data_IF_029343814576
#
_entry.id   IF_029343814576
#
_cell.length_a   1.000
_cell.length_b   1.000
_cell.length_c   1.000
_cell.angle_alpha   90.00
_cell.angle_beta   90.00
_cell.angle_gamma   90.00
#
_symmetry.space_group_name_H-M   'P 1'
#
loop_
_entity.id
_entity.type
_entity.pdbx_description
1 polymer ?
#
# COMPACT_ATOMS: atom_id res chain seq x y z
N UNK A 1 -3.42 15.45 -4.66
CA UNK A 1 -3.34 14.29 -5.73
C UNK A 1 -2.10 13.49 -5.21
N UNK A 2 -2.36 12.64 -4.89
CA UNK A 2 -1.23 11.74 -4.38
C UNK A 2 -1.35 10.42 -5.45
N UNK A 3 0.34 9.73 -5.59
CA UNK A 3 0.60 8.61 -6.39
C UNK A 3 0.77 7.59 -5.52
N UNK A 4 -0.35 6.90 -5.69
CA UNK A 4 -0.41 5.96 -5.05
C UNK A 4 -0.49 4.09 -5.66
N UNK A 5 0.50 3.42 -5.41
CA UNK A 5 0.95 2.04 -5.95
C UNK A 5 -0.45 0.84 -5.41
N UNK A 6 -0.87 0.38 -6.24
CA UNK A 6 -1.88 -0.69 -5.89
C UNK A 6 -0.87 -2.22 -6.17
N UNK A 7 -0.91 -3.05 -5.37
CA UNK A 7 -0.60 -4.35 -5.81
C UNK A 7 -1.43 -5.30 -5.17
N UNK A 8 -1.99 -5.97 -5.71
CA UNK A 8 -2.83 -7.31 -5.47
C UNK A 8 -2.50 -8.41 -6.54
N UNK A 9 -2.94 -9.84 -6.33
CA UNK A 9 -3.06 -10.44 -7.36
C UNK A 9 -4.65 -11.25 -7.64
N UNK A 10 -5.59 -10.50 -6.77
CA UNK A 10 -7.01 -10.42 -7.24
C UNK A 10 -7.18 -9.80 -7.77
N UNK A 11 -7.74 -9.49 -9.10
CA UNK A 11 -8.08 -8.58 -10.20
C UNK A 11 -9.29 -7.58 -9.63
N UNK A 12 -10.15 -8.51 -9.01
CA UNK A 12 -11.52 -7.62 -8.70
C UNK A 12 -11.25 -6.99 -7.49
N UNK A 13 -10.10 -7.44 -6.60
CA UNK A 13 -10.02 -6.64 -5.76
C UNK A 13 -9.25 -5.08 -6.10
N UNK A 14 -8.41 -5.50 -7.19
CA UNK A 14 -7.55 -4.07 -7.50
C UNK A 14 -8.26 -3.32 -7.96
N UNK A 15 -9.53 -3.69 -8.85
CA UNK A 15 -10.26 -2.98 -9.91
C UNK A 15 -10.69 -2.19 -8.63
N UNK A 16 -11.45 -2.69 -7.81
CA UNK A 16 -12.11 -2.33 -6.56
C UNK A 16 -11.45 -0.89 -5.97
N UNK A 17 -10.52 -1.16 -5.53
CA UNK A 17 -8.77 -0.20 -5.10
C UNK A 17 -8.89 0.52 -6.14
N UNK A 18 -8.68 0.49 -7.00
CA UNK A 18 -8.55 1.62 -8.48
C UNK A 18 -9.49 2.90 -8.40
N UNK A 19 -10.54 1.56 -8.24
CA UNK A 19 -11.62 3.55 -8.67
C UNK A 19 -11.94 3.91 -7.35
N UNK A 20 -12.02 3.18 -6.14
CA UNK A 20 -11.70 4.10 -4.81
C UNK A 20 -11.07 4.82 -4.82
N UNK A 21 -9.74 4.99 -5.38
CA UNK A 21 -8.63 6.02 -5.16
C UNK A 21 -8.93 7.32 -5.84
N UNK A 22 -9.65 6.28 -7.08
CA UNK A 22 -9.62 7.62 -8.56
C UNK A 22 -11.01 8.45 -8.08
N UNK A 23 -12.10 7.39 -7.66
CA UNK A 23 -13.12 8.60 -6.50
C UNK A 23 -12.73 9.46 -5.71
N UNK A 24 -11.25 8.98 -5.08
CA UNK A 24 -10.93 9.71 -3.30
C UNK A 24 -9.66 11.15 -4.26
N UNK A 25 -9.63 11.34 -5.56
CA UNK A 25 -8.90 11.89 -6.40
C UNK A 25 -7.15 11.70 -6.37
N UNK A 26 -7.08 10.70 -6.08
CA UNK A 26 -5.49 10.05 -6.15
C UNK A 26 -5.17 9.39 -8.08
N UNK A 27 -4.30 9.22 -8.06
CA UNK A 27 -3.46 8.31 -9.16
C UNK A 27 -2.92 7.38 -8.82
N UNK A 28 -3.57 6.12 -9.94
CA UNK A 28 -3.26 4.72 -9.56
C UNK A 28 -1.78 4.95 -10.10
N UNK A 29 -0.65 3.97 -9.05
CA UNK A 29 0.56 3.16 -10.00
C UNK A 29 0.45 2.19 -10.27
N UNK A 30 -0.07 1.35 -11.02
CA UNK A 30 -0.11 -0.28 -11.29
C UNK A 30 -1.32 -0.22 -12.05
N UNK A 31 -2.63 -1.51 -11.35
CA UNK A 31 -1.80 -1.94 -10.46
C UNK A 31 -0.90 -3.19 -10.93
N UNK A 32 -0.22 -3.70 -9.60
CA UNK A 32 0.69 -4.66 -9.83
C UNK A 32 0.12 -6.21 -9.78
N UNK A 33 0.27 -7.46 -10.32
CA UNK A 33 -0.26 -8.40 -9.47
C UNK A 33 0.43 -9.77 -9.24
N UNK A 34 1.83 -9.07 -9.09
CA UNK A 34 2.84 -10.08 -9.07
C UNK A 34 3.87 -9.06 -8.29
N UNK A 35 5.00 -10.11 -7.70
CA UNK A 35 6.31 -9.14 -6.92
C UNK A 35 6.80 -8.54 -7.69
N UNK A 36 7.73 -9.07 -8.92
CA UNK A 36 9.01 -8.58 -9.73
C UNK A 36 8.01 -7.67 -10.69
N UNK A 37 6.55 -7.19 -11.20
CA UNK A 37 6.27 -6.18 -11.36
C UNK A 37 5.65 -5.05 -10.45
N UNK A 38 5.65 -5.58 -9.47
CA UNK A 38 5.36 -4.86 -8.00
C UNK A 38 7.09 -3.97 -7.54
N UNK A 39 8.15 -4.69 -7.60
CA UNK A 39 9.48 -4.14 -7.16
C UNK A 39 9.80 -3.29 -8.06
N UNK A 40 9.52 -3.11 -9.59
CA UNK A 40 9.44 -2.25 -10.57
C UNK A 40 8.99 -0.98 -10.13
N UNK A 41 7.72 -1.53 -9.97
CA UNK A 41 6.56 0.12 -9.90
C UNK A 41 6.94 1.00 -8.77
N UNK A 42 7.45 0.04 -7.69
CA UNK A 42 8.12 0.66 -6.21
C UNK A 42 9.47 1.89 -6.45
N UNK A 43 9.81 2.11 -7.52
CA UNK A 43 11.10 2.42 -7.90
C UNK A 43 10.50 3.88 -8.40
N UNK A 44 9.19 4.00 -8.74
CA UNK A 44 8.09 5.00 -9.39
C UNK A 44 8.38 6.30 -8.20
N UNK A 45 7.84 7.46 -8.30
CA UNK A 45 7.40 8.53 -7.36
C UNK A 45 6.34 8.25 -6.50
N UNK A 46 6.31 8.21 -5.71
CA UNK A 46 5.16 7.31 -4.78
C UNK A 46 4.65 8.04 -3.54
N UNK A 47 3.45 8.46 -3.38
CA UNK A 47 3.22 9.22 -1.85
C UNK A 47 2.45 8.27 -1.30
N UNK A 48 1.96 7.00 -1.13
CA UNK A 48 1.55 5.78 -0.76
C UNK A 48 1.63 4.13 -1.47
N UNK A 49 1.64 3.38 -0.50
CA UNK A 49 1.21 1.49 -1.20
C UNK A 49 0.11 0.93 -0.81
N UNK A 50 -0.87 0.61 -1.47
CA UNK A 50 -1.36 -0.23 -0.77
C UNK A 50 -1.07 -2.02 -1.55
N UNK A 51 -0.46 -2.53 0.09
CA UNK A 51 -0.22 -3.78 -0.81
C UNK A 51 -0.39 -5.22 -0.11
N UNK A 52 -0.85 -6.19 -1.27
CA UNK A 52 -0.95 -7.55 -0.52
C UNK A 52 -0.26 -8.73 0.14
N UNK A 53 -0.72 -8.74 1.32
CA UNK A 53 0.84 -9.79 2.54
C UNK A 53 0.92 -10.72 1.29
N UNK A 54 0.05 -11.24 0.53
CA UNK A 54 0.21 -12.89 -0.10
C UNK A 54 0.32 -12.50 -1.70
N UNK A 55 0.67 -12.44 -2.63
CA UNK A 55 0.85 -12.43 -4.37
C UNK A 55 1.27 -13.90 -4.74
N UNK A 56 0.37 -14.79 -5.03
CA UNK A 56 0.07 -15.52 -5.57
C UNK A 56 1.49 -16.72 -4.69
N UNK A 57 2.69 -17.09 -4.97
CA UNK A 57 3.07 -18.22 -4.81
C UNK A 57 4.03 -16.81 -3.38
N UNK A 58 3.97 -16.01 -3.94
CA UNK A 58 5.17 -15.02 -3.09
C UNK A 58 4.62 -13.63 -1.81
N UNK A 59 5.34 -13.91 -0.79
CA UNK A 59 5.02 -13.04 -0.20
C UNK A 59 5.77 -11.36 -0.36
N UNK A 60 4.80 -10.46 -0.63
CA UNK A 60 5.10 -9.05 -0.39
C UNK A 60 6.47 -8.44 0.24
N UNK A 61 6.82 -9.28 1.46
CA UNK A 61 8.01 -8.23 2.31
C UNK A 61 8.97 -7.99 1.52
N UNK A 62 9.63 -8.63 0.27
CA UNK A 62 10.83 -7.93 -0.10
C UNK A 62 10.51 -6.68 -1.07
N UNK A 63 9.24 -6.49 -1.04
CA UNK A 63 8.55 -4.95 -1.94
C UNK A 63 8.07 -3.88 -0.50
N UNK A 64 7.56 -4.50 0.74
CA UNK A 64 7.83 -3.96 1.90
C UNK A 64 9.32 -3.29 2.47
N UNK A 65 9.70 -3.93 2.28
CA UNK A 65 11.31 -3.49 3.02
C UNK A 65 11.79 -2.75 1.78
N UNK A 66 11.69 -2.38 0.52
CA UNK A 66 11.96 -2.02 -0.61
C UNK A 66 11.37 -0.65 -0.57
N UNK A 67 9.57 -0.37 0.19
CA UNK A 67 9.42 0.87 0.51
C UNK A 67 9.53 1.27 1.74
N UNK A 68 9.85 0.63 2.87
CA UNK A 68 10.26 1.26 3.72
C UNK A 68 11.43 1.93 3.82
N UNK A 69 12.26 1.32 2.75
CA UNK A 69 13.49 1.99 2.95
C UNK A 69 13.85 3.29 2.12
N UNK A 70 12.53 3.02 0.99
CA UNK A 70 12.38 4.64 0.37
C UNK A 70 11.39 5.66 1.47
N UNK A 71 11.24 5.33 2.40
CA UNK A 71 10.26 6.01 3.25
C UNK A 71 9.16 6.38 2.49
N UNK A 72 8.54 5.65 1.82
CA UNK A 72 7.03 5.00 1.33
C UNK A 72 5.87 4.51 2.27
N UNK A 73 4.99 5.22 2.90
CA UNK A 73 3.84 4.57 3.61
C UNK A 73 3.24 3.86 2.97
N UNK A 74 2.81 2.72 3.81
CA UNK A 74 2.24 1.63 2.64
C UNK A 74 1.22 0.99 4.29
N UNK A 75 0.18 0.31 3.46
CA UNK A 75 -1.12 -0.42 4.25
C UNK A 75 -0.74 -1.85 3.17
N UNK A 76 -0.74 -3.21 4.57
CA UNK A 76 -0.77 -4.45 4.31
C UNK A 76 -2.34 -5.07 4.27
N UNK A 77 -2.79 -5.32 3.20
CA UNK A 77 -4.03 -6.20 2.57
C UNK A 77 -4.02 -7.29 2.91
N UNK A 78 -4.77 -8.12 3.86
CA UNK A 78 -4.48 -9.49 4.47
C UNK A 78 -6.27 -9.92 4.21
N UNK A 79 -5.99 -11.69 4.27
CA UNK A 79 -7.34 -12.26 4.37
C UNK A 79 -7.49 -12.71 5.92
N UNK A 80 -5.71 -12.96 6.12
CA UNK A 80 -6.24 -13.46 7.61
C UNK A 80 -5.62 -12.25 8.62
N UNK A 81 -5.55 -13.06 9.75
CA UNK A 81 -5.68 -11.94 11.00
C UNK A 81 -4.12 -11.99 11.11
N UNK A 82 -3.76 -11.30 12.44
CA UNK A 82 -2.63 -10.69 12.29
C UNK A 82 -1.55 -11.80 12.53
N UNK A 83 -1.71 -12.64 12.75
CA UNK A 83 -0.82 -13.65 13.05
C UNK A 83 -0.10 -14.07 11.62
N UNK A 84 -0.92 -14.24 10.45
CA UNK A 84 -0.46 -13.87 9.72
C UNK A 84 0.53 -13.29 8.50
N UNK A 85 1.18 -11.95 9.54
CA UNK A 85 2.05 -11.36 9.08
C UNK A 85 3.41 -11.08 9.88
N UNK A 86 4.58 -11.09 9.28
CA UNK A 86 5.74 -11.15 9.76
C UNK A 86 5.80 -10.44 11.45
N UNK A 87 6.17 -10.78 12.15
CA UNK A 87 6.11 -10.30 13.53
C UNK A 87 6.50 -8.57 13.19
N UNK A 88 7.59 -8.29 12.29
CA UNK A 88 8.17 -6.83 12.17
C UNK A 88 6.88 -5.92 11.79
N UNK A 89 6.26 -6.82 10.83
CA UNK A 89 4.73 -5.90 10.06
C UNK A 89 4.16 -6.06 10.66
N UNK A 90 3.29 -6.46 12.22
CA UNK A 90 2.50 -6.97 12.83
C UNK A 90 1.98 -5.44 12.87
N UNK A 91 2.44 -4.43 13.67
CA UNK A 91 2.29 -3.56 14.21
C UNK A 91 2.15 -1.89 13.05
N UNK A 92 2.11 -2.36 11.58
CA UNK A 92 2.36 -1.56 10.59
C UNK A 92 0.21 -1.39 10.18
N UNK A 93 0.24 -0.57 9.45
CA UNK A 93 -1.36 -0.18 8.81
C UNK A 93 -1.40 -1.37 7.84
N UNK A 94 -2.86 -1.92 8.40
CA UNK A 94 -3.14 -3.19 7.72
C UNK A 94 -4.33 -2.68 7.52
N UNK A 95 -5.72 -3.62 6.11
CA UNK A 95 -7.01 -3.68 6.02
C UNK A 95 -6.95 -5.41 5.77
N UNK A 96 -7.52 -5.44 6.55
CA UNK A 96 -8.04 -6.78 6.96
C UNK A 96 -9.74 -7.36 5.40
N UNK A 97 -9.23 -7.94 4.79
CA UNK A 97 -10.15 -8.22 3.54
C UNK A 97 -11.31 -8.93 4.54
N UNK A 98 -12.70 -8.84 3.87
CA UNK A 98 -12.98 -7.91 3.18
C UNK A 98 -12.92 -6.59 3.75
N UNK A 99 -12.90 -5.67 3.00
CA UNK A 99 -12.38 -3.67 4.12
C UNK A 99 -14.02 -3.07 3.21
N UNK A 100 -14.30 -2.46 3.53
CA UNK A 100 -15.34 -1.46 3.22
C UNK A 100 -14.27 0.01 2.93
N UNK A 101 -15.50 0.44 2.22
CA UNK A 101 -14.59 2.01 1.51
C UNK A 101 -14.57 3.21 2.77
N UNK A 102 -15.35 3.51 3.55
CA UNK A 102 -15.07 4.05 4.34
C UNK A 102 -13.71 3.86 5.49
N UNK A 103 -13.44 2.47 5.74
CA UNK A 103 -12.03 2.04 6.35
C UNK A 103 -10.87 2.38 5.79
N UNK A 104 -11.15 1.67 4.21
CA UNK A 104 -10.05 2.32 3.41
C UNK A 104 -9.77 3.66 3.02
N UNK A 105 -11.07 4.54 3.06
CA UNK A 105 -10.45 5.98 2.92
C UNK A 105 -9.42 6.45 4.10
N UNK A 106 -10.10 6.26 5.16
CA UNK A 106 -9.54 6.41 6.38
C UNK A 106 -8.40 5.59 6.68
N UNK A 107 -7.44 4.75 6.19
CA UNK A 107 -6.40 4.16 6.06
C UNK A 107 -5.61 4.89 5.19
N UNK A 108 -6.17 5.48 3.95
CA UNK A 108 -5.29 6.22 2.64
C UNK A 108 -4.56 7.19 3.38
N UNK A 109 -6.04 8.33 3.82
CA UNK A 109 -5.81 9.59 4.42
C UNK A 109 -4.80 9.19 5.52
N UNK A 110 -4.76 8.39 6.16
CA UNK A 110 -3.74 8.11 7.21
C UNK A 110 -2.28 8.38 7.24
N UNK A 111 -2.21 7.44 6.15
CA UNK A 111 -0.80 6.81 5.07
C UNK A 111 -0.76 8.40 4.78
N UNK A 112 -0.69 8.99 4.05
CA UNK A 112 -0.69 10.20 3.24
C UNK A 112 -0.31 11.42 4.12
N UNK A 113 -1.26 11.28 5.29
CA UNK A 113 -0.88 12.28 6.64
C UNK A 113 0.39 12.02 7.12
N UNK A 114 1.11 10.52 7.29
CA UNK A 114 2.04 10.03 7.55
C UNK A 114 3.33 10.68 6.73
N UNK A 115 2.91 10.81 5.40
CA UNK A 115 4.20 11.11 4.11
C UNK A 115 4.23 12.45 4.63
N UNK A 116 3.22 13.47 4.64
CA UNK A 116 3.57 14.87 4.51
C UNK A 116 4.13 14.78 5.65
N UNK A 117 3.77 14.40 7.00
CA UNK A 117 5.15 15.02 7.97
C UNK A 117 5.85 14.69 8.29
N UNK A 118 6.94 13.03 7.63
CA UNK A 118 8.02 13.09 7.15
C UNK A 118 8.59 13.93 6.13
N UNK A 119 7.48 14.45 4.83
CA UNK A 119 8.75 15.25 4.11
C UNK A 119 8.73 16.66 4.44
N UNK A 120 7.62 16.99 5.87
CA UNK A 120 7.86 18.33 6.57
C UNK A 120 9.32 18.30 7.66
N UNK A 121 9.52 17.01 8.05
CA UNK A 121 10.83 16.77 9.21
C UNK A 121 12.26 16.71 7.98
N UNK A 122 12.00 16.27 6.64
CA UNK A 122 13.02 16.05 6.01
C UNK A 122 13.40 17.61 5.30
N UNK A 123 12.55 18.22 5.31
CA UNK A 123 12.63 19.75 4.58
C UNK A 123 13.09 20.76 5.52
N UNK A 124 13.07 20.27 7.10
CA UNK A 124 13.45 20.97 8.34
C UNK A 124 15.18 21.53 8.12
N UNK A 125 15.75 22.53 7.90
CA UNK A 125 17.10 22.82 7.98
C UNK A 125 17.74 21.67 9.20
#
# INVERSE_FOLDING_TARGET
>A
MARILVVDDEPLISAMTEDWLSELGHIVVGPAHNLAAALKLAEADLDAAIVDVALGKDMSYPLADALSARGVPFALTTGYGPEGIEPRYRTHSKLGKPFEFATFRRVVDELLAKGRTREACNAAP
#
